data_IF_191973227468
#
_entry.id   IF_191973227468
#
_cell.length_a   1.000
_cell.length_b   1.000
_cell.length_c   1.000
_cell.angle_alpha   90.00
_cell.angle_beta   90.00
_cell.angle_gamma   90.00
#
_symmetry.space_group_name_H-M   'P 1'
#
loop_
_entity.id
_entity.type
_entity.pdbx_description
1 polymer ?
#
# COMPACT_ATOMS: atom_id res chain seq x y z
N UNK A 1 19.52 -10.62 12.37
CA UNK A 1 19.16 -11.50 11.36
C UNK A 1 17.02 -11.16 11.84
N UNK A 2 16.08 -11.95 11.40
CA UNK A 2 15.14 -11.75 11.90
C UNK A 2 14.46 -13.64 12.23
N UNK A 3 14.05 -13.99 13.44
CA UNK A 3 14.17 -15.31 13.58
C UNK A 3 12.48 -15.65 13.09
N UNK A 4 12.81 -16.78 12.28
CA UNK A 4 11.22 -17.33 11.87
C UNK A 4 10.12 -17.30 12.21
N UNK A 5 10.52 -17.72 14.13
CA UNK A 5 9.93 -17.75 14.67
C UNK A 5 8.92 -16.24 15.14
N UNK A 6 9.67 -15.53 15.29
CA UNK A 6 9.19 -14.38 15.40
C UNK A 6 7.96 -13.91 14.00
N UNK A 7 8.63 -14.48 12.77
CA UNK A 7 7.68 -14.25 12.07
C UNK A 7 5.98 -14.97 11.52
N UNK A 8 6.15 -16.13 12.68
CA UNK A 8 5.27 -17.15 12.62
C UNK A 8 4.30 -16.77 13.99
N UNK A 9 4.51 -15.71 14.85
CA UNK A 9 4.03 -15.40 16.04
C UNK A 9 3.51 -13.93 16.15
N UNK A 10 3.52 -13.26 14.44
CA UNK A 10 3.15 -11.66 14.05
C UNK A 10 1.75 -11.81 13.72
N UNK A 11 0.99 -11.13 13.87
CA UNK A 11 -0.07 -10.83 14.16
C UNK A 11 -0.12 -10.06 12.26
N UNK A 12 0.04 -10.87 11.27
CA UNK A 12 -0.21 -10.51 10.11
C UNK A 12 -1.28 -9.63 9.67
N UNK A 13 -2.05 -10.24 9.96
CA UNK A 13 -3.49 -10.13 9.65
C UNK A 13 -4.05 -9.00 10.12
N UNK A 14 -4.14 -8.23 11.53
CA UNK A 14 -4.06 -7.42 11.77
C UNK A 14 -3.57 -6.23 11.56
N UNK A 15 -2.27 -6.49 11.41
CA UNK A 15 -0.99 -5.16 10.92
C UNK A 15 -1.50 -4.73 9.49
N UNK A 16 -1.98 -5.76 8.58
CA UNK A 16 -2.70 -5.24 7.50
C UNK A 16 -3.85 -4.60 7.72
N UNK A 17 -4.90 -4.71 8.34
CA UNK A 17 -6.28 -4.35 8.31
C UNK A 17 -6.00 -3.13 9.18
N UNK A 18 -5.09 -3.08 9.91
CA UNK A 18 -4.61 -1.92 10.74
C UNK A 18 -4.15 -0.34 10.02
N UNK A 19 -3.10 -1.10 8.58
CA UNK A 19 -2.65 -0.11 7.69
C UNK A 19 -4.02 0.54 6.82
N UNK A 20 -4.82 -0.98 6.63
CA UNK A 20 -6.01 -0.44 5.43
C UNK A 20 -6.69 0.80 6.10
N UNK A 21 -7.26 0.53 7.47
CA UNK A 21 -7.87 1.39 8.28
C UNK A 21 -7.15 3.04 8.17
N UNK A 22 -6.08 2.72 8.53
CA UNK A 22 -5.28 4.44 8.56
C UNK A 22 -5.62 5.25 7.01
N UNK A 23 -5.22 4.50 5.74
CA UNK A 23 -5.32 4.52 4.28
C UNK A 23 -6.59 5.30 4.35
N UNK A 24 -7.98 4.44 4.77
CA UNK A 24 -9.30 4.93 4.52
C UNK A 24 -9.75 6.20 5.14
N UNK A 25 -9.22 6.94 6.96
CA UNK A 25 -9.05 7.65 7.42
C UNK A 25 -8.30 8.70 6.50
N UNK A 26 -7.39 8.54 5.95
CA UNK A 26 -6.62 9.70 4.96
C UNK A 26 -7.46 9.81 3.42
N UNK A 27 -8.49 9.00 3.23
CA UNK A 27 -9.20 8.85 1.70
C UNK A 27 -10.76 10.07 2.49
N UNK A 28 -10.91 10.08 3.45
CA UNK A 28 -11.50 11.36 4.26
C UNK A 28 -11.38 12.83 4.71
N UNK A 29 -9.84 12.46 4.49
CA UNK A 29 -9.01 13.81 5.14
C UNK A 29 -8.76 14.62 3.37
N UNK A 30 -8.34 13.67 2.61
CA UNK A 30 -8.29 13.71 0.87
C UNK A 30 -9.72 14.24 0.27
N UNK A 31 -11.22 13.52 0.75
CA UNK A 31 -12.02 14.02 0.32
C UNK A 31 -12.41 15.36 1.26
N UNK A 32 -12.39 15.97 1.99
CA UNK A 32 -12.69 17.14 2.53
C UNK A 32 -11.44 18.39 2.11
N UNK A 33 -10.05 17.77 1.82
CA UNK A 33 -9.15 18.94 0.83
C UNK A 33 -9.86 19.12 -0.77
N UNK A 34 -10.33 18.35 -1.12
CA UNK A 34 -11.07 18.41 -2.72
C UNK A 34 -12.00 19.09 -2.28
N UNK A 35 -13.15 19.09 -1.41
CA UNK A 35 -14.25 19.80 -1.29
C UNK A 35 -13.91 21.68 -0.98
N UNK A 36 -12.58 21.42 -0.42
CA UNK A 36 -11.85 22.67 -0.24
C UNK A 36 -11.45 23.52 -1.46
N UNK A 37 -10.45 22.68 -2.24
CA UNK A 37 -10.58 23.47 -3.34
C UNK A 37 -11.32 23.37 -4.45
N UNK A 38 -12.87 23.25 -4.62
CA UNK A 38 -13.73 23.32 -5.21
C UNK A 38 -14.27 24.91 -5.35
N UNK A 39 -13.99 25.29 -3.64
CA UNK A 39 -13.78 26.97 -3.50
C UNK A 39 -13.68 27.53 -4.11
N UNK A 40 -12.64 27.58 -5.18
CA UNK A 40 -11.98 27.82 -5.81
C UNK A 40 -13.12 28.55 -7.52
N UNK A 41 -14.28 27.64 -7.26
CA UNK A 41 -14.80 27.88 -8.80
C UNK A 41 -16.55 28.10 -8.01
N UNK A 42 -16.45 27.80 -6.92
CA UNK A 42 -17.63 26.99 -6.68
C UNK A 42 -18.14 27.98 -5.18
N UNK A 43 -19.13 28.88 -4.98
CA UNK A 43 -18.99 29.70 -3.87
C UNK A 43 -19.43 28.56 -2.65
N UNK A 44 -18.71 28.56 -1.44
CA UNK A 44 -19.35 27.88 -0.94
C UNK A 44 -20.71 27.79 0.27
N UNK A 45 -21.77 27.14 0.34
CA UNK A 45 -22.22 26.98 1.49
C UNK A 45 -22.41 27.83 2.34
N UNK A 46 -23.92 28.14 3.15
CA UNK A 46 -23.93 29.12 4.29
C UNK A 46 -23.18 28.65 5.29
N UNK A 47 -23.09 27.42 6.00
CA UNK A 47 -22.52 27.03 6.52
C UNK A 47 -21.35 26.09 6.69
N UNK A 48 -20.50 26.88 5.65
CA UNK A 48 -19.27 25.67 4.99
C UNK A 48 -17.91 26.82 5.61
N UNK A 49 -17.04 26.07 6.05
CA UNK A 49 -15.93 26.83 6.28
C UNK A 49 -15.19 27.59 4.96
N UNK A 50 -15.16 29.01 4.94
CA UNK A 50 -14.25 29.45 3.38
C UNK A 50 -12.90 29.59 4.17
N UNK A 51 -12.09 29.44 2.83
CA UNK A 51 -10.40 29.50 3.20
C UNK A 51 -10.44 30.62 1.81
N UNK A 52 -9.35 31.16 3.18
CA UNK A 52 -9.01 32.32 2.46
C UNK A 52 -8.29 32.18 0.60
N UNK A 53 -7.75 33.00 -0.14
CA UNK A 53 -7.55 32.69 -0.97
C UNK A 53 -5.78 32.12 -0.85
N UNK A 54 -4.83 32.78 -0.32
CA UNK A 54 -4.00 32.05 0.39
C UNK A 54 -3.04 31.00 0.43
N UNK A 55 -4.42 30.50 1.17
CA UNK A 55 -4.23 28.79 1.90
C UNK A 55 -4.57 27.84 1.01
N UNK A 56 -5.06 28.38 -0.25
CA UNK A 56 -5.29 27.00 -1.55
C UNK A 56 -4.14 26.39 -2.12
N UNK A 57 -2.60 27.08 -1.88
CA UNK A 57 -1.22 26.16 -2.17
C UNK A 57 -0.92 25.22 -1.44
N UNK A 58 -1.03 25.70 0.65
CA UNK A 58 -0.88 24.72 1.31
C UNK A 58 -2.19 23.41 1.25
N UNK A 59 -3.40 23.71 1.10
CA UNK A 59 -4.60 22.13 0.81
C UNK A 59 -4.39 21.72 -0.73
N UNK A 60 -3.44 21.77 -1.26
CA UNK A 60 -2.94 21.67 -3.01
C UNK A 60 -1.74 20.87 -2.33
N UNK A 61 -0.40 20.93 -1.51
CA UNK A 61 0.12 20.49 -1.31
C UNK A 61 0.05 19.58 -0.35
N UNK A 62 -1.06 19.30 0.58
CA UNK A 62 -0.95 18.50 1.48
C UNK A 62 -2.17 17.31 0.91
N UNK A 63 -2.68 17.73 0.03
CA UNK A 63 -3.56 16.92 -0.71
C UNK A 63 -2.75 15.51 -1.48
N UNK A 64 -1.56 16.25 -2.29
CA UNK A 64 -0.53 15.61 -2.70
C UNK A 64 0.12 14.55 -1.55
N UNK A 65 0.84 14.97 -0.61
CA UNK A 65 1.13 14.62 0.61
C UNK A 65 -0.19 12.99 0.85
N UNK A 66 -0.94 13.87 1.37
CA UNK A 66 -2.08 12.56 1.66
C UNK A 66 -2.84 11.32 0.80
N UNK A 67 -2.45 11.56 -0.44
CA UNK A 67 -2.50 10.25 -1.56
C UNK A 67 -1.17 9.84 -1.60
N UNK A 68 0.01 10.62 -1.57
CA UNK A 68 1.06 9.87 -1.79
C UNK A 68 1.30 8.58 -0.20
N UNK A 69 1.35 8.91 0.72
CA UNK A 69 0.60 8.46 1.83
C UNK A 69 0.22 7.10 2.18
N UNK A 70 -1.40 7.49 1.30
CA UNK A 70 -2.66 6.89 0.88
C UNK A 70 -2.27 5.42 1.01
N UNK A 71 -1.35 5.65 -0.43
CA UNK A 71 -1.11 4.72 -1.24
C UNK A 71 -0.08 3.70 -0.77
N UNK A 72 0.52 4.67 -0.61
CA UNK A 72 1.63 3.70 0.67
C UNK A 72 1.45 3.17 1.53
N UNK A 73 0.35 3.19 2.34
CA UNK A 73 -0.18 2.20 3.49
C UNK A 73 -1.03 1.44 3.13
N UNK A 74 -1.75 1.62 1.91
CA UNK A 74 -2.22 0.21 1.00
C UNK A 74 -1.47 -0.36 0.53
N UNK A 75 -0.17 -0.14 -0.06
CA UNK A 75 0.73 -1.24 -0.24
C UNK A 75 1.68 -1.66 0.84
N UNK A 76 1.89 -1.03 1.55
CA UNK A 76 2.35 -1.91 2.95
C UNK A 76 1.57 -2.92 3.38
N UNK A 77 0.07 -2.57 3.44
CA UNK A 77 -0.86 -3.38 3.60
C UNK A 77 -1.22 -4.47 3.29
N UNK A 78 -0.91 -4.47 1.75
CA UNK A 78 -0.89 -5.91 0.85
C UNK A 78 0.48 -6.57 0.90
N UNK A 79 1.81 -5.89 1.61
CA UNK A 79 2.89 -6.96 1.46
C UNK A 79 2.35 -7.58 2.67
N UNK A 80 2.21 -7.00 3.51
CA UNK A 80 2.06 -7.80 5.38
C UNK A 80 0.30 -8.50 5.02
N UNK A 81 0.01 -8.68 3.73
CA UNK A 81 -0.93 -9.82 3.77
C UNK A 81 -0.56 -10.92 3.27
N UNK A 82 0.66 -10.66 2.51
CA UNK A 82 1.23 -11.27 1.37
C UNK A 82 2.09 -12.28 2.20
N UNK A 83 2.79 -11.48 3.45
CA UNK A 83 3.49 -12.69 3.72
C UNK A 83 3.12 -12.91 4.87
N UNK A 84 1.94 -12.74 5.70
CA UNK A 84 0.78 -13.79 6.36
C UNK A 84 0.22 -15.14 5.38
N UNK A 85 0.20 -14.38 4.36
CA UNK A 85 -0.41 -15.98 3.53
C UNK A 85 1.05 -17.08 3.68
N UNK A 86 2.01 -16.29 2.68
CA UNK A 86 3.21 -17.30 2.69
C UNK A 86 3.96 -17.92 3.74
N UNK A 87 3.65 -17.11 5.29
CA UNK A 87 4.09 -18.03 6.44
C UNK A 87 3.19 -18.94 7.04
N UNK A 88 1.91 -18.57 6.92
CA UNK A 88 0.12 -19.86 6.39
C UNK A 88 0.92 -21.11 5.56
N UNK A 89 1.30 -20.65 4.33
CA UNK A 89 1.31 -21.72 3.31
C UNK A 89 2.55 -22.77 3.78
N UNK A 90 3.64 -22.48 4.52
CA UNK A 90 4.88 -22.87 4.42
C UNK A 90 4.53 -23.58 5.95
N UNK A 91 3.55 -23.48 6.91
CA UNK A 91 3.17 -23.93 8.24
C UNK A 91 2.14 -25.18 7.95
N UNK A 92 1.79 -25.22 6.49
CA UNK A 92 0.16 -26.10 6.30
C UNK A 92 0.90 -27.40 5.70
N UNK A 93 2.67 -27.30 5.01
CA UNK A 93 2.83 -28.05 4.04
C UNK A 93 2.82 -28.30 2.41
N UNK A 94 1.35 -27.30 2.51
CA UNK A 94 1.07 -27.01 1.25
C UNK A 94 1.92 -26.56 0.55
N UNK A 95 2.43 -26.68 -1.20
CA UNK A 95 2.85 -26.38 -1.83
C UNK A 95 2.51 -24.93 -1.78
N UNK A 96 3.44 -23.62 -1.47
CA UNK A 96 2.94 -22.03 -1.98
C UNK A 96 2.02 -22.18 -3.44
N UNK A 97 0.75 -21.80 -3.48
CA UNK A 97 -0.06 -22.16 -4.16
C UNK A 97 0.42 -21.71 -5.34
N UNK A 98 0.75 -22.24 -6.50
CA UNK A 98 1.38 -21.76 -7.84
C UNK A 98 0.32 -20.26 -8.08
N UNK A 99 1.15 -19.04 -8.86
CA UNK A 99 0.26 -18.16 -9.01
C UNK A 99 -0.67 -18.56 -10.24
N UNK A 100 -2.08 -18.31 -9.88
CA UNK A 100 -3.01 -18.83 -10.93
C UNK A 100 -3.14 -19.19 -11.83
N UNK A 101 -2.83 -20.11 -12.83
CA UNK A 101 -2.35 -19.62 -14.51
C UNK A 101 -3.22 -18.67 -15.04
N UNK A 102 -4.46 -18.21 -14.79
CA UNK A 102 -4.73 -17.04 -15.46
C UNK A 102 -4.06 -15.59 -14.53
N UNK A 103 -3.00 -15.65 -15.02
CA UNK A 103 -1.89 -13.91 -14.02
C UNK A 103 -2.05 -13.98 -15.47
N UNK A 104 -2.89 -12.80 -16.34
CA UNK A 104 -3.00 -12.39 -17.63
C UNK A 104 -1.69 -11.22 -17.58
N UNK A 105 -0.48 -11.08 -17.05
CA UNK A 105 0.88 -10.50 -16.96
C UNK A 105 1.64 -11.17 -17.92
N UNK A 106 1.92 -10.20 -18.88
CA UNK A 106 2.93 -10.37 -20.28
C UNK A 106 3.93 -11.16 -20.25
N UNK A 107 4.48 -11.91 -20.41
CA UNK A 107 5.51 -12.98 -20.92
C UNK A 107 6.42 -12.42 -20.16
N UNK A 108 6.69 -11.28 -20.46
CA UNK A 108 8.07 -10.08 -20.08
C UNK A 108 8.27 -10.13 -18.69
N UNK A 109 7.23 -9.72 -17.77
CA UNK A 109 6.93 -9.30 -16.89
C UNK A 109 7.39 -11.02 -15.71
N UNK A 110 6.84 -12.12 -15.90
CA UNK A 110 6.95 -13.07 -15.87
C UNK A 110 8.49 -13.64 -15.43
N UNK A 111 9.32 -13.32 -16.81
CA UNK A 111 11.06 -13.35 -16.92
C UNK A 111 11.78 -12.78 -16.06
N UNK A 112 11.32 -11.40 -15.98
CA UNK A 112 11.67 -10.12 -14.95
C UNK A 112 11.48 -10.77 -13.35
N UNK A 113 10.28 -11.51 -12.90
CA UNK A 113 10.23 -12.05 -11.94
C UNK A 113 10.98 -13.62 -11.22
N UNK A 114 11.36 -14.23 -12.84
CA UNK A 114 11.79 -15.12 -12.60
C UNK A 114 13.67 -14.66 -12.22
N UNK A 115 14.16 -13.90 -12.94
CA UNK A 115 15.01 -13.61 -12.76
C UNK A 115 15.97 -12.87 -11.50
N UNK A 116 14.76 -11.73 -10.97
CA UNK A 116 14.72 -11.32 -9.63
C UNK A 116 14.75 -12.36 -8.62
N UNK A 117 14.14 -13.44 -8.70
CA UNK A 117 14.27 -14.83 -7.80
C UNK A 117 15.03 -15.62 -7.62
N UNK A 118 16.28 -15.62 -8.66
CA UNK A 118 17.24 -16.57 -8.90
C UNK A 118 18.59 -15.29 -8.69
N UNK A 119 18.52 -14.16 -8.44
CA UNK A 119 19.26 -13.78 -8.29
C UNK A 119 19.41 -13.49 -6.46
N UNK A 120 18.09 -13.33 -6.05
CA UNK A 120 18.01 -13.19 -4.29
C UNK A 120 18.57 -14.78 -4.34
N UNK A 121 18.32 -15.81 -4.69
CA UNK A 121 18.72 -16.92 -4.41
C UNK A 121 19.88 -17.63 -4.81
N UNK A 122 20.96 -16.85 -4.68
CA UNK A 122 22.21 -17.24 -4.95
C UNK A 122 23.11 -16.63 -3.75
N UNK A 123 23.88 -17.05 -2.84
CA UNK A 123 24.49 -16.80 -2.03
C UNK A 123 25.73 -16.86 -3.13
N UNK A 124 26.38 -15.55 -3.34
CA UNK A 124 27.94 -15.53 -3.24
C UNK A 124 28.57 -15.68 -4.02
N UNK A 125 28.88 -15.14 -5.32
CA UNK A 125 29.71 -15.48 -6.26
C UNK A 125 29.66 -14.17 -7.42
N UNK A 126 31.02 -13.68 -6.33
CA UNK A 126 31.78 -12.60 -7.09
C UNK A 126 32.93 -12.69 -7.29
N UNK A 127 33.38 -13.38 -9.13
CA UNK A 127 34.35 -13.77 -9.41
C UNK A 127 34.22 -12.44 -10.75
#
# INVERSE_FOLDING_TARGET
MLNPSDLTSTDWAGLSAGLLAMSDRRAIASHQGRRMLEQKVIEPGTDEHRIAEHDFPAVEAELVEIDRESVLLAQTARAFAQIGRFVADEQSGKPASAAAENDTRSPSARSLISRLFSALSRPGSAA
#
